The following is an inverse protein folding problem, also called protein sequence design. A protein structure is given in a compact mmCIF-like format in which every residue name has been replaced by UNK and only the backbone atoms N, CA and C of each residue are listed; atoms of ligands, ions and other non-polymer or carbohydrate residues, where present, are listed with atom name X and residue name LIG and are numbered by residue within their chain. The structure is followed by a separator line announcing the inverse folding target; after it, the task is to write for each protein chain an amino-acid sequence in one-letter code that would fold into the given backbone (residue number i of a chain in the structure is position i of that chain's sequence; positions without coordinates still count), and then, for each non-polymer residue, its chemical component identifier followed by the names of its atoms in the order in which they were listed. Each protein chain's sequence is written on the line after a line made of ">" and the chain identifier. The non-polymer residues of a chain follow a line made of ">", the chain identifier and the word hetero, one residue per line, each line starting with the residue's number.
data_IF_346743111655
#
_entry.id   IF_346743111655
#
_cell.length_a   1.000
_cell.length_b   1.000
_cell.length_c   1.000
_cell.angle_alpha   90.00
_cell.angle_beta   90.00
_cell.angle_gamma   90.00
#
_symmetry.space_group_name_H-M   'P 1'
#
loop_
_entity.id
_entity.type
_entity.pdbx_description
1 polymer ?
#
# COMPACT_ATOMS: atom_id res chain seq x y z
N UNK A 1 -19.86 5.06 -4.85
CA UNK A 1 -18.70 4.60 -5.07
C UNK A 1 -18.05 5.02 -6.56
N UNK A 2 -17.18 5.26 -6.92
CA UNK A 2 -16.62 5.70 -8.36
C UNK A 2 -14.47 4.99 -8.21
N UNK A 3 -14.29 4.26 -9.11
CA UNK A 3 -13.49 4.05 -9.63
C UNK A 3 -12.43 4.94 -10.36
N UNK A 4 -11.49 5.23 -9.86
CA UNK A 4 -10.38 6.70 -11.15
C UNK A 4 -9.48 6.19 -10.17
N UNK A 5 -8.47 7.14 -10.88
CA UNK A 5 -7.22 7.02 -10.52
C UNK A 5 -6.85 7.63 -9.02
N UNK A 6 -6.34 7.57 -7.92
CA UNK A 6 -6.43 8.38 -6.85
C UNK A 6 -6.39 9.77 -6.71
N UNK A 7 -5.07 9.96 -8.07
CA UNK A 7 -4.13 11.41 -8.13
C UNK A 7 -5.57 12.58 -9.03
N UNK A 8 -7.02 11.55 -9.99
CA UNK A 8 -7.72 12.11 -10.47
C UNK A 8 -8.72 12.84 -9.98
N UNK A 9 -8.81 12.03 -8.83
CA UNK A 9 -9.99 12.87 -7.64
C UNK A 9 -9.97 14.02 -7.49
N UNK A 10 -10.71 14.71 -7.62
CA UNK A 10 -11.32 16.11 -7.34
C UNK A 10 -12.81 16.10 -6.84
N UNK A 11 -12.25 17.29 -5.56
CA UNK A 11 -13.53 17.47 -4.34
C UNK A 11 -12.90 18.46 -3.24
N UNK A 12 -13.74 18.40 -2.07
CA UNK A 12 -13.37 19.05 -0.87
C UNK A 12 -13.80 18.61 0.17
N UNK A 13 -12.92 17.74 1.34
CA UNK A 13 -13.45 17.00 2.33
C UNK A 13 -13.15 17.48 3.82
N UNK A 14 -13.78 17.43 4.51
CA UNK A 14 -13.47 17.50 5.84
C UNK A 14 -12.09 16.56 6.13
N UNK A 15 -12.48 15.25 5.64
CA UNK A 15 -11.64 14.26 6.05
C UNK A 15 -11.32 13.66 4.86
N UNK A 16 -9.96 12.48 4.59
CA UNK A 16 -9.69 11.61 3.66
C UNK A 16 -8.97 10.21 4.59
N UNK A 17 -9.56 9.38 4.50
CA UNK A 17 -8.66 8.24 4.64
C UNK A 17 -7.91 7.90 3.50
N UNK A 18 -6.76 7.43 3.84
CA UNK A 18 -5.90 6.89 2.74
C UNK A 18 -5.00 5.83 3.41
N UNK A 19 -5.16 4.92 2.58
CA UNK A 19 -4.49 3.29 2.54
C UNK A 19 -4.50 3.21 1.09
N UNK A 20 -3.17 3.36 1.32
CA UNK A 20 -2.18 2.93 -0.06
C UNK A 20 -1.85 1.47 -0.20
N UNK A 21 -1.66 0.87 -1.10
CA UNK A 21 -1.06 -0.42 -0.93
C UNK A 21 0.43 0.06 -0.73
N UNK A 22 0.76 -1.21 0.46
CA UNK A 22 2.46 -1.05 1.38
C UNK A 22 2.96 -2.89 0.41
N UNK A 23 3.89 -2.50 -0.04
CA UNK A 23 4.25 -3.73 -0.28
C UNK A 23 5.50 -4.62 0.78
N UNK A 24 6.20 -5.53 -0.28
CA UNK A 24 6.72 -6.62 0.80
C UNK A 24 8.13 -5.94 1.49
N UNK A 25 8.41 -6.08 2.43
CA UNK A 25 9.55 -6.70 3.33
C UNK A 25 10.95 -7.07 2.69
N UNK A 26 10.64 -7.41 1.27
CA UNK A 26 11.80 -8.38 0.89
C UNK A 26 12.84 -7.56 0.52
N UNK A 27 13.71 -7.42 1.25
CA UNK A 27 15.03 -5.79 0.55
C UNK A 27 15.64 -6.36 -0.68
N UNK A 28 15.70 -7.79 -1.44
CA UNK A 28 16.72 -8.22 -2.38
C UNK A 28 15.89 -7.70 -3.42
N UNK A 29 14.90 -7.60 -3.73
CA UNK A 29 14.24 -6.68 -4.78
C UNK A 29 13.62 -5.77 -4.36
N UNK A 30 14.12 -4.24 -5.29
CA UNK A 30 13.40 -2.96 -5.50
C UNK A 30 12.10 -2.77 -5.47
N UNK A 31 11.35 -3.40 -6.26
CA UNK A 31 10.13 -3.43 -6.62
C UNK A 31 9.45 -5.22 -5.80
N UNK A 32 8.33 -4.87 -5.14
CA UNK A 32 7.66 -5.77 -4.31
C UNK A 32 7.59 -7.00 -5.42
N UNK A 33 7.69 -8.08 -4.89
CA UNK A 33 6.68 -9.03 -6.10
C UNK A 33 5.54 -9.14 -5.86
N UNK A 34 5.11 -9.37 -4.86
CA UNK A 34 4.16 -9.07 -3.93
C UNK A 34 3.16 -7.36 -4.29
N UNK A 35 2.28 -8.24 -5.76
CA UNK A 35 1.69 -7.09 -6.41
C UNK A 35 0.11 -7.09 -5.45
N UNK A 36 -1.15 -6.38 -5.58
CA UNK A 36 -2.21 -6.46 -5.13
C UNK A 36 -3.12 -7.22 -6.13
N UNK A 37 -2.61 -7.11 -7.19
CA UNK A 37 -3.14 -7.45 -8.67
C UNK A 37 -3.08 -8.48 -8.64
N UNK A 38 -2.15 -9.34 -8.37
CA UNK A 38 -1.09 -10.26 -8.46
C UNK A 38 -2.23 -11.28 -7.19
N UNK A 39 -2.52 -10.71 -6.04
CA UNK A 39 -3.49 -11.71 -5.30
C UNK A 39 -5.11 -11.41 -5.53
N UNK A 40 -5.23 -10.25 -5.69
CA UNK A 40 -6.61 -10.48 -6.26
C UNK A 40 -7.61 -10.74 -7.63
N UNK A 41 -6.08 -11.23 -8.40
CA UNK A 41 -6.66 -11.55 -10.26
C UNK A 41 -7.89 -12.49 -10.20
N UNK A 42 -8.05 -13.35 -9.19
CA UNK A 42 -9.06 -13.96 -8.82
C UNK A 42 -10.28 -13.59 -8.64
N UNK A 43 -10.78 -12.96 -7.57
CA UNK A 43 -11.36 -11.64 -7.17
C UNK A 43 -11.92 -10.84 -8.32
N UNK A 44 -11.52 -10.36 -8.99
CA UNK A 44 -11.12 -9.66 -10.36
C UNK A 44 -11.90 -10.19 -11.47
N UNK A 45 -11.72 -11.79 -11.79
CA UNK A 45 -12.61 -12.52 -12.80
C UNK A 45 -14.34 -12.84 -12.06
N UNK A 46 -13.71 -12.87 -11.13
CA UNK A 46 -15.49 -13.14 -10.68
C UNK A 46 -16.21 -11.93 -10.73
N UNK A 47 -16.02 -10.50 -9.96
CA UNK A 47 -16.39 -9.57 -9.88
C UNK A 47 -16.73 -8.92 -12.06
N UNK A 48 -15.69 -8.93 -12.80
CA UNK A 48 -16.19 -9.16 -13.75
C UNK A 48 -17.00 -9.83 -14.69
N UNK A 49 -16.68 -11.44 -14.37
CA UNK A 49 -17.43 -12.55 -14.92
C UNK A 49 -17.12 -12.58 -16.64
N UNK A 50 -15.89 -12.45 -16.40
CA UNK A 50 -15.03 -12.19 -18.11
C UNK A 50 -14.27 -13.60 -17.96
N UNK A 51 -13.85 -13.91 -19.37
CA UNK A 51 -13.01 -15.10 -19.78
C UNK A 51 -11.75 -14.58 -20.34
N UNK A 52 -10.40 -13.96 -18.96
CA UNK A 52 -9.81 -12.75 -19.55
C UNK A 52 -8.64 -14.42 -19.97
N UNK A 53 -7.66 -13.19 -20.99
CA UNK A 53 -6.16 -14.14 -20.83
C UNK A 53 -5.71 -14.35 -20.13
N UNK A 54 -5.04 -15.48 -19.78
CA UNK A 54 -4.21 -15.71 -18.93
C UNK A 54 -2.70 -16.52 -19.41
N UNK A 55 -1.76 -16.07 -17.72
CA UNK A 55 -0.62 -16.29 -18.52
C UNK A 55 0.10 -16.83 -16.89
N UNK A 56 1.42 -17.63 -17.01
CA UNK A 56 2.15 -18.21 -16.40
C UNK A 56 1.75 -19.53 -15.63
N UNK A 57 2.41 -20.09 -15.11
CA UNK A 57 2.15 -21.71 -14.36
C UNK A 57 0.51 -21.42 -13.10
N UNK A 58 0.72 -20.35 -12.82
CA UNK A 58 -0.83 -20.46 -11.99
C UNK A 58 -1.80 -19.72 -12.47
N UNK A 59 -1.92 -19.47 -13.93
CA UNK A 59 -3.17 -19.17 -14.66
C UNK A 59 -3.54 -17.60 -14.07
N UNK A 60 -2.76 -16.62 -13.93
CA UNK A 60 -2.89 -15.51 -13.39
C UNK A 60 -3.71 -14.55 -14.76
N UNK A 61 -4.74 -13.95 -14.50
CA UNK A 61 -4.88 -13.03 -15.87
C UNK A 61 -3.77 -12.15 -16.32
N UNK A 62 -3.68 -11.58 -17.31
CA UNK A 62 -2.55 -10.91 -18.34
C UNK A 62 -2.67 -9.92 -17.68
N UNK A 63 -4.09 -8.83 -17.23
CA UNK A 63 -3.71 -7.51 -16.78
C UNK A 63 -3.28 -7.93 -15.54
N UNK A 64 -2.75 -8.47 -14.83
CA UNK A 64 -2.21 -8.61 -13.26
C UNK A 64 -1.12 -8.86 -13.38
N UNK A 65 -0.10 -9.07 -14.61
CA UNK A 65 1.27 -8.63 -14.93
C UNK A 65 1.90 -7.42 -14.25
N UNK A 66 2.43 -7.96 -13.37
CA UNK A 66 3.63 -6.54 -12.86
C UNK A 66 4.07 -5.47 -13.53
N UNK A 67 3.82 -5.89 -14.65
CA UNK A 67 4.47 -4.33 -15.67
C UNK A 67 2.99 -3.21 -15.83
N UNK A 68 1.64 -4.26 -15.60
CA UNK A 68 0.69 -3.78 -15.99
C UNK A 68 0.18 -3.14 -14.62
N UNK A 69 0.22 -3.89 -13.71
CA UNK A 69 -0.60 -3.77 -12.47
C UNK A 69 0.42 -2.53 -11.46
N UNK A 70 1.55 -2.21 -11.79
CA UNK A 70 1.88 -1.97 -10.60
C UNK A 70 1.60 -0.81 -10.04
N UNK A 71 1.05 -0.67 -8.87
CA UNK A 71 1.00 0.95 -8.33
C UNK A 71 2.57 1.39 -8.08
N UNK A 72 2.36 2.78 -7.85
CA UNK A 72 3.74 3.67 -7.87
C UNK A 72 3.68 3.87 -6.20
N UNK A 73 2.54 3.57 -5.26
CA UNK A 73 2.86 2.99 -3.66
C UNK A 73 3.60 1.76 -3.54
N UNK A 74 4.25 1.35 -4.61
CA UNK A 74 4.42 -0.44 -4.54
C UNK A 74 6.04 -0.22 -4.97
N UNK A 75 6.57 1.02 -5.62
CA UNK A 75 7.56 1.67 -6.41
C UNK A 75 8.91 1.51 -5.18
N UNK A 76 9.68 0.85 -4.54
CA UNK A 76 10.55 1.50 -4.08
C UNK A 76 11.63 1.32 -4.15
N UNK A 77 11.77 1.76 -5.90
CA UNK A 77 13.62 2.29 -6.17
C UNK A 77 13.75 3.80 -5.46
N UNK A 78 14.79 4.16 -5.72
CA UNK A 78 15.14 5.22 -5.17
C UNK A 78 14.92 6.63 -6.41
N UNK A 79 13.84 7.39 -5.59
CA UNK A 79 13.35 8.41 -6.63
C UNK A 79 14.69 9.98 -6.90
N UNK A 80 14.32 10.69 -7.74
CA UNK A 80 15.23 12.13 -7.85
C UNK A 80 15.32 12.32 -6.96
N UNK A 81 14.54 12.95 -5.48
CA UNK A 81 14.78 13.30 -4.29
C UNK A 81 15.60 12.58 -3.39
N UNK A 82 15.88 11.49 -3.76
CA UNK A 82 17.17 10.82 -2.77
C UNK A 82 16.13 10.06 -2.13
N UNK A 83 14.69 9.84 -2.15
CA UNK A 83 13.87 9.24 -1.02
C UNK A 83 13.12 8.23 -2.37
N UNK A 84 12.36 6.85 -2.06
CA UNK A 84 11.86 6.09 -2.15
C UNK A 84 10.18 6.22 -3.40
N UNK A 85 10.41 6.04 -4.51
CA UNK A 85 9.10 6.50 -5.03
C UNK A 85 7.91 6.28 -4.47
N UNK A 86 7.59 5.66 -3.92
CA UNK A 86 6.56 4.71 -3.00
C UNK A 86 6.18 6.13 -1.79
N UNK A 87 6.94 6.40 -1.18
CA UNK A 87 7.13 7.79 -0.26
C UNK A 87 6.89 9.15 -1.07
N UNK A 88 7.62 9.24 -2.37
CA UNK A 88 6.98 10.41 -3.45
C UNK A 88 5.67 10.24 -3.76
N UNK A 89 5.07 8.98 -4.05
CA UNK A 89 4.00 8.94 -4.39
C UNK A 89 2.98 9.39 -2.99
N UNK A 90 3.29 8.73 -2.06
CA UNK A 90 2.45 8.95 -1.03
C UNK A 90 1.74 10.72 -0.26
N UNK A 91 3.49 11.06 -0.57
CA UNK A 91 3.90 12.67 -0.19
C UNK A 91 2.75 13.39 -1.53
N UNK A 92 3.02 13.25 -2.63
CA UNK A 92 2.07 13.85 -3.78
C UNK A 92 0.40 13.23 -3.58
N UNK A 93 0.06 12.53 -3.14
CA UNK A 93 -1.09 12.12 -2.96
C UNK A 93 -1.66 13.23 -1.02
N UNK A 94 -0.65 13.19 -0.11
CA UNK A 94 -1.06 14.03 0.80
C UNK A 94 -1.37 15.48 0.00
N UNK A 95 -0.56 16.03 -0.44
CA UNK A 95 -0.31 17.09 -1.39
C UNK A 95 -1.33 17.78 -1.95
N UNK A 96 -1.83 16.55 -3.03
CA UNK A 96 -3.24 16.83 -3.87
C UNK A 96 -4.44 16.53 -3.49
N UNK A 97 -4.66 15.59 -2.19
CA UNK A 97 -6.18 15.80 -1.91
C UNK A 97 -6.18 16.86 -0.78
N UNK A 98 -7.33 17.65 -1.01
CA UNK A 98 -7.65 18.85 -0.50
C UNK A 98 -8.62 18.12 0.69
N UNK A 99 -8.26 18.36 1.73
CA UNK A 99 -9.23 17.66 2.84
C UNK A 99 -8.19 18.24 4.08
N UNK A 100 -9.56 18.47 5.16
CA UNK A 100 -8.81 19.47 6.56
C UNK A 100 -8.14 18.73 7.19
N UNK A 101 -8.23 17.51 7.15
CA UNK A 101 -7.62 15.76 7.85
C UNK A 101 -7.80 15.14 6.96
N UNK A 102 -6.45 14.26 7.05
CA UNK A 102 -6.06 13.32 6.10
C UNK A 102 -5.86 12.33 7.37
N UNK A 103 -6.36 11.07 7.25
CA UNK A 103 -6.06 10.24 7.99
C UNK A 103 -5.38 8.83 7.01
N UNK A 104 -3.60 8.48 7.46
CA UNK A 104 -3.25 7.81 6.62
C UNK A 104 -3.21 6.39 7.45
N UNK A 105 -3.75 5.56 6.67
CA UNK A 105 -3.10 3.52 7.24
C UNK A 105 -1.28 3.41 6.44
N UNK A 106 -0.71 3.21 7.55
CA UNK A 106 0.47 2.36 7.05
C UNK A 106 0.66 0.95 8.12
N UNK A 107 1.47 0.53 6.91
CA UNK A 107 1.87 -0.82 7.69
C UNK A 107 3.25 -1.07 8.57
N UNK A 108 3.62 -1.07 9.76
CA UNK A 108 5.40 -1.17 10.30
C UNK A 108 6.11 -2.21 9.72
N UNK A 109 5.25 -3.67 9.66
CA UNK A 109 6.19 -4.75 9.44
C UNK A 109 6.34 -5.11 8.47
N UNK A 110 6.23 -4.94 6.90
CA UNK A 110 6.28 -5.73 5.93
C UNK A 110 6.85 -4.31 4.97
N UNK A 111 6.99 -2.95 5.29
CA UNK A 111 6.96 -1.43 4.36
C UNK A 111 8.87 -1.61 4.50
N UNK A 112 9.17 -1.25 3.32
CA UNK A 112 10.27 -0.65 3.00
C UNK A 112 10.19 0.76 3.91
N UNK A 113 9.30 1.61 3.55
CA UNK A 113 9.37 2.84 4.28
C UNK A 113 8.81 2.59 5.63
N UNK A 114 9.61 3.47 6.19
CA UNK A 114 9.47 3.53 8.16
C UNK A 114 8.69 4.37 8.25
N UNK A 115 8.33 4.44 9.65
CA UNK A 115 7.15 5.07 10.06
C UNK A 115 7.96 5.90 10.63
N UNK A 116 8.87 6.31 10.34
CA UNK A 116 9.72 7.87 10.77
C UNK A 116 9.90 8.68 9.40
N UNK A 117 9.75 7.91 8.09
CA UNK A 117 10.19 8.37 6.81
C UNK A 117 8.58 8.92 6.40
N UNK A 118 7.98 8.26 7.29
CA UNK A 118 6.22 8.85 7.01
C UNK A 118 6.20 10.12 8.25
N UNK A 119 6.37 10.50 9.16
CA UNK A 119 5.83 11.29 9.98
C UNK A 119 7.08 12.60 9.67
N UNK A 120 8.18 12.42 9.25
CA UNK A 120 8.75 13.22 8.64
C UNK A 120 8.10 13.74 7.31
N UNK A 121 7.96 13.06 6.36
CA UNK A 121 7.05 13.37 5.27
C UNK A 121 5.87 14.50 5.69
N UNK A 122 4.93 13.26 6.48
CA UNK A 122 3.86 14.38 7.09
C UNK A 122 4.02 15.22 7.71
N UNK A 123 4.81 15.51 8.54
CA UNK A 123 5.14 16.83 9.39
C UNK A 123 5.67 18.29 8.61
N UNK A 124 6.50 18.04 7.03
CA UNK A 124 6.90 18.70 5.81
C UNK A 124 5.11 19.24 5.33
N UNK A 125 3.84 18.38 5.23
CA UNK A 125 2.78 18.93 4.29
C UNK A 125 1.83 19.17 5.29
N UNK A 126 1.78 19.59 6.97
CA UNK A 126 1.42 20.30 7.57
C UNK A 126 1.42 20.07 9.03
N UNK A 127 0.84 20.05 10.07
CA UNK A 127 0.32 19.46 11.45
C UNK A 127 0.03 18.25 11.97
N UNK A 128 1.40 17.26 11.93
CA UNK A 128 1.19 16.01 12.70
C UNK A 128 0.12 15.84 14.05
N UNK A 129 -0.57 15.87 13.78
CA UNK A 129 -2.06 15.57 14.88
C UNK A 129 -1.60 14.69 16.10
N UNK A 130 -1.57 13.43 15.88
CA UNK A 130 -1.74 12.05 16.52
C UNK A 130 -0.93 10.96 15.75
N UNK A 131 -0.24 10.32 16.36
CA UNK A 131 -0.19 8.63 15.57
C UNK A 131 -0.06 7.70 16.33
N UNK A 132 -0.92 6.49 16.10
CA UNK A 132 -1.55 5.53 16.77
C UNK A 132 -1.06 4.32 16.40
N UNK A 133 -0.59 3.68 17.34
CA UNK A 133 -0.03 2.27 16.70
C UNK A 133 -1.03 0.87 16.78
N UNK A 134 -1.68 0.22 16.09
CA UNK A 134 -2.60 -0.73 16.63
C UNK A 134 -1.78 -2.22 15.87
N UNK A 135 -2.13 -2.94 17.51
CA UNK A 135 -1.36 -4.17 17.02
C UNK A 135 -2.27 -5.34 16.63
N UNK A 136 -2.09 -5.77 15.65
CA UNK A 136 -3.22 -6.91 14.91
C UNK A 136 -2.48 -8.43 14.55
N UNK A 137 -2.84 -9.16 14.98
CA UNK A 137 -2.91 -10.83 14.74
C UNK A 137 -2.72 -10.68 13.30
N UNK A 138 -1.68 -10.94 12.49
CA UNK A 138 -1.66 -11.15 10.75
C UNK A 138 -2.46 -12.68 10.81
N UNK A 139 -2.98 -12.99 9.95
CA UNK A 139 -4.12 -13.92 9.31
C UNK A 139 -2.50 -14.26 8.14
N UNK A 140 -2.01 -15.40 8.70
CA UNK A 140 -0.72 -15.84 7.60
C UNK A 140 -1.88 -17.22 6.61
N UNK A 141 -1.76 -16.68 5.51
CA UNK A 141 -2.31 -17.46 4.24
C UNK A 141 -1.91 -18.90 4.63
N UNK A 142 -0.14 -18.71 5.18
CA UNK A 142 0.53 -20.04 4.97
C UNK A 142 -0.43 -20.66 6.00
N UNK A 143 -1.74 -20.61 6.57
CA UNK A 143 -2.23 -21.73 7.66
C UNK A 143 -3.16 -22.65 6.81
N UNK A 144 -3.45 -22.22 5.33
CA UNK A 144 -4.03 -22.88 4.53
C UNK A 144 -3.19 -23.97 3.83
N UNK A 145 -2.06 -23.73 3.85
CA UNK A 145 -0.77 -24.89 3.28
C UNK A 145 -0.03 -25.27 4.41
N UNK A 146 -0.72 -26.72 4.79
CA UNK A 146 0.21 -27.51 6.31
C UNK A 146 1.72 -27.29 6.17
N UNK A 147 2.73 -26.68 5.30
CA UNK A 147 4.51 -26.58 5.75
C UNK A 147 4.12 -25.76 6.99
N UNK A 148 4.51 -26.62 8.17
CA UNK A 148 4.95 -25.86 9.90
C UNK A 148 6.45 -25.30 9.31
N UNK A 149 6.64 -25.08 9.01
CA UNK A 149 8.50 -24.16 8.99
C UNK A 149 7.76 -22.54 8.61
N UNK A 150 6.90 -22.25 7.92
CA UNK A 150 6.63 -20.38 7.94
C UNK A 150 5.81 -19.97 9.32
N UNK A 151 5.45 -20.70 9.96
CA UNK A 151 4.78 -20.10 11.49
C UNK A 151 5.57 -19.88 12.64
N UNK A 152 7.06 -19.36 12.36
CA UNK A 152 7.64 -18.94 13.34
C UNK A 152 8.30 -17.65 13.19
N UNK A 153 7.39 -16.45 12.94
CA UNK A 153 7.46 -14.88 13.00
C UNK A 153 6.32 -14.46 13.44
N UNK A 154 5.81 -14.72 15.04
CA UNK A 154 4.69 -13.83 15.63
C UNK A 154 5.69 -12.51 16.04
N UNK A 155 6.10 -11.76 15.18
CA UNK A 155 6.72 -10.30 15.33
C UNK A 155 5.56 -9.51 15.17
N UNK A 156 5.17 -8.99 16.78
CA UNK A 156 3.81 -8.27 16.86
C UNK A 156 3.28 -7.22 15.44
N UNK A 157 2.69 -7.90 14.38
CA UNK A 157 2.54 -6.57 13.21
C UNK A 157 1.73 -5.35 14.14
N UNK A 158 2.25 -4.47 13.85
CA UNK A 158 1.36 -3.09 14.21
C UNK A 158 1.02 -2.42 12.74
N UNK A 159 -0.17 -1.59 12.58
CA UNK A 159 -0.76 -1.05 11.61
C UNK A 159 -0.61 0.60 12.19
N UNK A 160 -0.41 1.46 12.01
CA UNK A 160 -0.23 2.99 12.41
C UNK A 160 -0.87 4.10 11.52
N UNK A 161 -2.07 4.42 12.40
CA UNK A 161 -2.76 5.30 12.04
C UNK A 161 -1.83 6.90 12.08
N UNK A 162 -1.97 7.65 11.34
CA UNK A 162 -1.14 9.23 11.17
C UNK A 162 -2.27 10.03 10.79
N UNK A 163 -2.85 10.81 12.11
CA UNK A 163 -3.60 11.95 12.00
C UNK A 163 -2.91 13.19 11.57
N UNK A 164 -3.09 14.11 10.64
CA UNK A 164 -2.72 14.94 9.53
C UNK A 164 -3.36 16.37 9.24
N UNK A 165 -3.46 17.28 10.02
CA UNK A 165 -4.33 18.65 10.16
C UNK A 165 -3.66 19.58 8.58
N UNK A 166 -4.37 19.27 7.76
CA UNK A 166 -3.31 20.69 6.65
C UNK A 166 -3.60 21.91 7.12
N UNK A 167 -3.25 22.73 6.70
CA UNK A 167 -3.68 24.09 6.76
C UNK A 167 -4.08 24.74 5.43
#
# INVERSE_FOLDING_TARGET
>A
VCRSNVFDLHGEWDLAYLDPPYGSANVKMPSSRVRYAAYYHLWKSVVLNDQPTLFGAAGRREDSRDGISASVFEDFHMGTSGRLKAIEAIERLVQQVKARYILLSYNSSGGRVTREEIQQMLSENGTLMDVMAVDYAHHNMANMFRTRKWCCADRGHQEYLFLLRKE
#
